data_IF_605936337381
#
_entry.id   IF_605936337381
#
_cell.length_a   1.000
_cell.length_b   1.000
_cell.length_c   1.000
_cell.angle_alpha   90.00
_cell.angle_beta   90.00
_cell.angle_gamma   90.00
#
_symmetry.space_group_name_H-M   'P 1'
#
loop_
_entity.id
_entity.type
_entity.pdbx_description
1 polymer ?
#
# COMPACT_ATOMS: atom_id res chain seq x y z
N UNK A 1 -38.71 12.93 1.55
CA UNK A 1 -37.21 13.47 1.63
C UNK A 1 -35.83 11.89 1.67
N UNK A 2 -35.48 11.74 0.74
CA UNK A 2 -34.36 11.20 0.54
C UNK A 2 -33.24 11.61 0.92
N UNK A 3 -32.95 11.12 1.79
CA UNK A 3 -31.17 11.51 2.27
C UNK A 3 -30.47 10.95 1.67
N UNK A 4 -29.72 11.85 0.76
CA UNK A 4 -28.41 11.59 -0.71
C UNK A 4 -27.34 10.99 0.89
N UNK A 5 -27.40 9.20 -0.35
CA UNK A 5 -26.34 8.71 0.48
C UNK A 5 -25.10 9.15 -0.43
N UNK A 6 -25.05 10.00 -1.69
CA UNK A 6 -24.03 10.74 -2.23
C UNK A 6 -23.31 11.18 -1.08
N UNK A 7 -23.74 12.37 -0.11
CA UNK A 7 -23.15 12.94 0.72
C UNK A 7 -22.14 12.18 1.81
N UNK A 8 -22.48 11.39 2.24
CA UNK A 8 -22.04 9.45 3.70
C UNK A 8 -20.51 9.16 2.71
N UNK A 9 -20.49 9.09 1.43
CA UNK A 9 -19.20 8.36 0.76
C UNK A 9 -17.90 9.29 0.89
N UNK A 10 -18.18 11.07 0.55
CA UNK A 10 -16.71 11.49 1.00
C UNK A 10 -16.27 11.91 3.07
N UNK A 11 -17.54 12.04 3.25
CA UNK A 11 -17.22 12.51 5.10
C UNK A 11 -16.23 11.07 5.13
N UNK A 12 -17.27 9.80 5.49
CA UNK A 12 -16.23 8.58 5.76
C UNK A 12 -14.84 8.09 4.92
N UNK A 13 -14.77 8.85 4.09
CA UNK A 13 -13.37 8.51 2.91
C UNK A 13 -12.66 9.61 3.89
N UNK A 14 -12.64 10.93 4.16
CA UNK A 14 -12.01 11.44 4.72
C UNK A 14 -11.51 11.68 6.19
N UNK A 15 -12.60 10.73 7.31
CA UNK A 15 -12.51 10.14 8.38
C UNK A 15 -11.40 9.16 8.36
N UNK A 16 -11.14 7.96 7.32
CA UNK A 16 -10.55 7.13 6.80
C UNK A 16 -8.83 7.74 6.78
N UNK A 17 -8.45 9.17 5.94
CA UNK A 17 -7.31 9.59 5.84
C UNK A 17 -6.72 9.96 7.19
N UNK A 18 -7.70 10.53 8.24
CA UNK A 18 -7.28 11.17 9.24
C UNK A 18 -6.83 10.26 10.09
N UNK A 19 -7.57 9.33 10.33
CA UNK A 19 -7.27 8.05 11.12
C UNK A 19 -5.65 7.32 10.68
N UNK A 20 -5.57 6.62 8.89
CA UNK A 20 -4.49 6.31 8.75
C UNK A 20 -3.27 7.57 8.98
N UNK A 21 -3.55 8.49 9.20
CA UNK A 21 -2.37 9.38 9.59
C UNK A 21 -1.76 9.40 10.72
N UNK A 22 -2.77 9.39 11.54
CA UNK A 22 -2.55 9.11 12.59
C UNK A 22 -1.48 8.14 13.13
N UNK A 23 -2.31 6.74 12.86
CA UNK A 23 -2.12 5.53 12.87
C UNK A 23 -0.48 5.38 12.02
N UNK A 24 -0.30 6.27 11.03
CA UNK A 24 0.97 5.87 10.68
C UNK A 24 1.86 6.78 11.28
N UNK A 25 1.63 7.94 11.87
CA UNK A 25 2.66 8.59 12.65
C UNK A 25 2.75 8.10 14.00
N UNK A 26 1.99 7.16 14.12
CA UNK A 26 2.76 6.43 15.51
C UNK A 26 3.04 5.15 15.24
N UNK A 27 3.07 4.84 14.01
CA UNK A 27 4.11 3.68 12.90
C UNK A 27 5.29 3.68 13.08
N UNK A 28 5.53 5.03 13.28
CA UNK A 28 7.43 5.84 13.14
C UNK A 28 7.84 6.00 14.28
N UNK A 29 7.38 6.20 15.26
CA UNK A 29 7.63 6.16 17.08
C UNK A 29 7.48 4.45 17.35
N UNK A 30 6.62 3.64 16.89
CA UNK A 30 6.35 2.03 17.40
C UNK A 30 6.46 1.94 16.57
N UNK A 31 8.06 0.91 16.13
CA UNK A 31 8.46 0.34 14.91
C UNK A 31 7.38 -1.47 15.30
N UNK A 32 6.80 -1.77 16.19
CA UNK A 32 5.66 -2.96 15.84
C UNK A 32 4.45 -2.79 15.15
N UNK A 33 4.20 -1.61 14.80
CA UNK A 33 2.88 -0.94 13.79
C UNK A 33 3.13 -1.18 12.30
N UNK A 34 2.54 -2.49 11.95
CA UNK A 34 3.56 -2.57 10.32
C UNK A 34 2.50 -1.11 9.73
N UNK A 35 3.05 -0.56 8.56
CA UNK A 35 2.36 0.77 7.44
C UNK A 35 1.29 -0.09 6.76
N UNK A 36 0.69 -0.86 7.21
CA UNK A 36 -0.58 -1.03 6.09
C UNK A 36 -0.21 -1.34 4.43
N UNK A 37 0.87 -0.87 4.20
CA UNK A 37 1.41 -1.24 2.92
C UNK A 37 0.98 -1.83 1.50
N UNK A 38 0.88 -3.30 2.03
CA UNK A 38 -0.18 -4.45 1.19
C UNK A 38 -1.30 -3.81 1.38
N UNK A 39 -2.59 -3.95 2.37
CA UNK A 39 -3.29 -3.08 2.70
C UNK A 39 -3.94 -2.44 1.55
N UNK A 40 -3.02 -0.78 1.76
CA UNK A 40 -3.28 -0.23 0.63
C UNK A 40 -3.11 -0.79 -0.81
N UNK A 41 -2.16 -1.58 -1.15
CA UNK A 41 -2.09 -1.95 -2.10
C UNK A 41 -3.08 -2.93 -2.63
N UNK A 42 -3.71 -3.85 -1.74
CA UNK A 42 -5.19 -4.55 -2.36
C UNK A 42 -6.24 -3.39 -2.60
N UNK A 43 -6.27 -2.60 -1.92
CA UNK A 43 -7.38 -1.68 -1.82
C UNK A 43 -7.34 -0.55 -3.19
N UNK A 44 -6.14 -0.12 -3.35
CA UNK A 44 -5.69 0.26 -4.32
C UNK A 44 -6.00 -0.50 -5.84
N UNK A 45 -5.46 -1.76 -5.73
CA UNK A 45 -6.01 -2.68 -7.03
C UNK A 45 -7.73 -2.47 -7.13
N UNK A 46 -8.50 -2.73 -6.63
CA UNK A 46 -9.57 -3.09 -5.85
C UNK A 46 -10.25 -1.52 -6.73
N UNK A 47 -10.01 -0.65 -5.93
CA UNK A 47 -10.75 0.75 -6.51
C UNK A 47 -10.46 0.84 -7.99
N UNK A 48 -8.66 0.73 -8.58
CA UNK A 48 -8.68 0.29 -10.36
C UNK A 48 -9.75 -0.60 -10.70
N UNK A 49 -9.67 -1.95 -10.03
CA UNK A 49 -11.24 -2.57 -11.12
C UNK A 49 -12.39 -1.98 -11.18
N UNK A 50 -12.86 -1.21 -9.89
CA UNK A 50 -14.31 -0.66 -9.72
C UNK A 50 -14.44 0.50 -10.72
N UNK A 51 -13.10 1.06 -11.48
CA UNK A 51 -13.23 2.65 -11.91
C UNK A 51 -13.73 3.58 -10.71
N UNK A 52 -13.32 3.26 -9.27
CA UNK A 52 -13.47 4.30 -7.93
C UNK A 52 -12.41 5.21 -8.03
N UNK A 53 -12.76 6.46 -8.95
CA UNK A 53 -11.62 7.38 -8.98
C UNK A 53 -11.60 7.92 -7.67
N UNK A 54 -12.68 8.30 -6.30
CA UNK A 54 -12.94 8.90 -5.43
C UNK A 54 -11.54 7.88 -4.44
N UNK A 55 -11.86 6.50 -4.57
CA UNK A 55 -11.38 5.64 -3.26
C UNK A 55 -9.73 5.46 -3.73
N UNK A 56 -9.04 5.24 -5.04
CA UNK A 56 -8.19 5.48 -5.79
C UNK A 56 -7.30 6.63 -5.41
N UNK A 57 -7.97 7.86 -5.22
CA UNK A 57 -7.22 9.34 -5.17
C UNK A 57 -7.33 9.59 -3.35
N UNK A 58 -8.33 9.15 -2.46
CA UNK A 58 -7.68 9.11 -1.24
C UNK A 58 -6.68 7.78 -0.63
N UNK A 59 -6.70 6.24 -1.46
CA UNK A 59 -5.06 6.05 -0.94
C UNK A 59 -4.31 6.58 -1.67
N UNK A 60 -4.17 7.58 -2.67
CA UNK A 60 -2.72 7.96 -3.04
C UNK A 60 -2.13 8.99 -2.23
N UNK A 61 -3.01 9.62 -1.81
CA UNK A 61 -3.21 10.64 -0.59
C UNK A 61 -2.65 9.74 0.65
N UNK A 62 -2.92 8.50 1.27
CA UNK A 62 -2.42 7.87 2.06
C UNK A 62 -0.93 7.72 1.98
N UNK A 63 -0.72 6.81 0.52
CA UNK A 63 0.61 7.07 -0.24
C UNK A 63 1.72 7.88 0.26
N UNK A 64 1.13 9.03 -0.15
CA UNK A 64 1.72 10.17 -0.06
C UNK A 64 2.38 10.34 1.36
N UNK A 65 1.82 10.70 2.55
CA UNK A 65 1.69 10.92 3.70
C UNK A 65 2.75 9.56 4.32
N UNK A 66 2.32 8.13 3.84
CA UNK A 66 3.19 7.30 4.01
C UNK A 66 5.02 7.77 4.01
N UNK A 67 4.77 7.80 2.45
CA UNK A 67 6.07 8.57 1.92
C UNK A 67 6.60 9.78 1.90
N UNK A 68 6.22 11.35 3.24
CA UNK A 68 6.61 11.99 3.77
C UNK A 68 6.90 11.52 5.46
N UNK A 69 6.40 10.21 5.68
CA UNK A 69 6.74 9.97 7.25
C UNK A 69 8.16 8.92 7.03
N UNK A 70 8.31 8.41 6.13
CA UNK A 70 9.27 7.50 6.25
C UNK A 70 10.69 7.77 5.06
N UNK A 71 10.38 9.10 4.46
CA UNK A 71 11.53 10.29 4.32
C UNK A 71 11.82 9.21 2.82
N UNK A 72 10.48 8.58 2.22
CA UNK A 72 10.68 7.95 0.54
C UNK A 72 10.87 9.26 -0.32
N UNK A 73 10.93 9.01 -1.42
CA UNK A 73 10.68 9.69 -3.09
C UNK A 73 9.17 9.68 -2.77
N UNK A 74 8.75 10.82 -3.10
CA UNK A 74 7.65 11.34 -3.89
C UNK A 74 6.73 10.73 -4.78
N UNK A 75 5.57 10.44 -4.66
CA UNK A 75 4.89 9.14 -5.35
C UNK A 75 5.61 7.86 -6.14
N UNK A 76 6.86 7.17 -5.46
CA UNK A 76 7.40 6.40 -5.83
C UNK A 76 6.91 5.29 -5.41
N UNK A 77 5.90 4.94 -4.25
CA UNK A 77 4.80 3.77 -4.33
C UNK A 77 3.85 4.17 -4.60
N UNK A 78 3.15 5.13 -5.36
CA UNK A 78 2.20 5.04 -6.60
C UNK A 78 2.43 4.18 -7.72
N UNK A 79 3.74 5.10 -8.32
CA UNK A 79 4.23 4.47 -9.84
C UNK A 79 4.66 2.85 -9.16
N UNK A 80 4.94 2.99 -7.94
CA UNK A 80 5.43 1.15 -8.03
C UNK A 80 4.42 0.25 -7.87
N UNK A 81 2.89 0.69 -7.36
CA UNK A 81 1.64 0.17 -7.40
C UNK A 81 1.16 -0.02 -8.74
N UNK A 82 1.14 1.24 -9.29
CA UNK A 82 0.74 0.99 -10.72
C UNK A 82 1.39 -0.22 -11.56
N UNK A 83 2.53 -0.20 -11.19
CA UNK A 83 3.99 -1.75 -12.17
C UNK A 83 3.07 -2.84 -11.78
N UNK A 84 2.95 -3.04 -10.37
CA UNK A 84 2.50 -4.31 -9.78
C UNK A 84 1.66 -4.45 -10.35
N UNK A 85 0.84 -3.94 -10.14
CA UNK A 85 -1.09 -4.31 -10.61
C UNK A 85 -1.34 -4.64 -11.92
N UNK A 86 -0.84 -3.69 -13.11
CA UNK A 86 -0.33 -3.85 -14.40
C UNK A 86 0.37 -4.85 -14.73
N UNK A 87 1.31 -4.94 -14.07
CA UNK A 87 2.50 -5.89 -15.24
C UNK A 87 2.51 -7.50 -14.54
N UNK A 88 2.74 -7.53 -12.65
CA UNK A 88 3.35 -8.27 -12.49
C UNK A 88 1.84 -9.25 -11.69
N UNK A 89 0.78 -8.47 -11.09
CA UNK A 89 -0.34 -9.25 -10.70
C UNK A 89 -0.94 -9.96 -11.72
N UNK A 90 -1.74 -9.57 -12.82
CA UNK A 90 -2.09 -10.41 -14.16
C UNK A 90 -1.30 -11.60 -14.31
N UNK A 91 0.29 -11.84 -14.39
CA UNK A 91 1.00 -12.99 -14.55
C UNK A 91 0.77 -13.79 -13.26
N UNK A 92 0.99 -13.50 -11.89
CA UNK A 92 0.83 -14.27 -10.98
C UNK A 92 -0.28 -14.94 -11.03
N UNK A 93 -1.32 -14.46 -10.78
CA UNK A 93 -2.52 -14.70 -11.07
C UNK A 93 -3.27 -16.00 -11.84
N UNK A 94 -2.28 -15.94 -13.53
CA UNK A 94 -2.46 -16.96 -14.28
C UNK A 94 -1.80 -17.77 -13.86
N UNK A 95 -0.20 -17.91 -13.45
CA UNK A 95 0.38 -18.80 -13.05
C UNK A 95 0.21 -19.60 -11.82
N UNK A 96 -0.65 -18.75 -11.04
CA UNK A 96 -1.05 -19.57 -9.77
C UNK A 96 -2.41 -19.91 -9.34
N UNK A 97 -2.85 -21.53 -9.25
CA UNK A 97 -4.14 -21.71 -9.14
C UNK A 97 -4.37 -21.62 -7.64
N UNK A 98 -3.40 -21.26 -6.38
CA UNK A 98 -4.29 -20.96 -5.03
C UNK A 98 -4.21 -19.73 -4.85
N UNK A 99 -5.10 -19.20 -3.66
CA UNK A 99 -5.15 -17.75 -3.61
C UNK A 99 -4.57 -17.84 -2.05
N UNK A 100 -4.38 -18.44 -1.35
CA UNK A 100 -3.23 -18.12 -0.16
C UNK A 100 -1.71 -18.09 -1.07
N UNK A 101 -1.49 -18.64 -1.99
CA UNK A 101 0.19 -18.07 -2.85
C UNK A 101 -0.13 -17.20 -2.99
N UNK A 102 -1.20 -16.50 -4.37
CA UNK A 102 -1.73 -15.40 -4.51
C UNK A 102 -1.07 -13.88 -3.45
N UNK A 103 -1.81 -14.24 -2.39
CA UNK A 103 -2.09 -13.27 -1.41
C UNK A 103 -0.57 -13.29 -0.75
N UNK A 104 0.23 -14.85 -0.52
CA UNK A 104 1.57 -14.48 0.39
C UNK A 104 2.56 -13.85 -0.77
N UNK A 105 1.86 -14.45 -2.30
CA UNK A 105 3.19 -13.54 -2.93
C UNK A 105 2.76 -12.03 -3.20
N UNK A 106 2.12 -11.73 -2.86
CA UNK A 106 1.38 -10.14 -3.31
C UNK A 106 2.07 -9.66 -1.57
N UNK A 107 2.06 -9.86 -0.54
CA UNK A 107 2.32 -9.40 0.31
C UNK A 107 4.23 -9.01 0.62
N UNK A 108 4.39 -10.61 -0.26
CA UNK A 108 6.14 -9.98 -0.24
C UNK A 108 6.76 -8.89 -1.14
N UNK A 109 6.00 -9.20 -2.19
CA UNK A 109 6.03 -8.07 -3.41
C UNK A 109 5.94 -7.13 -3.15
N UNK A 110 5.03 -6.66 -2.40
CA UNK A 110 4.66 -5.50 -2.02
C UNK A 110 5.71 -4.96 -1.44
N UNK A 111 6.13 -5.58 -0.03
CA UNK A 111 6.90 -4.64 0.95
C UNK A 111 8.61 -5.06 0.03
N UNK A 112 9.16 -6.45 -0.72
CA UNK A 112 10.59 -6.65 -0.66
C UNK A 112 10.64 -5.49 -2.22
N UNK A 113 9.65 -5.80 -2.92
CA UNK A 113 9.46 -5.26 -4.87
C UNK A 113 9.86 -3.96 -4.33
N UNK A 114 9.10 -3.54 -3.21
CA UNK A 114 9.09 -1.96 -3.03
C UNK A 114 10.38 -1.12 -3.20
N UNK A 115 11.06 -2.03 -1.47
CA UNK A 115 12.55 -1.92 -1.24
C UNK A 115 13.37 -2.05 -2.62
N UNK A 116 13.10 -3.51 -3.29
CA UNK A 116 13.94 -3.15 -4.70
C UNK A 116 14.02 -2.01 -5.59
N UNK A 117 12.97 -1.60 -5.47
CA UNK A 117 11.87 -0.06 -6.45
C UNK A 117 12.76 1.26 -5.69
N UNK A 118 12.76 1.34 -4.91
CA UNK A 118 13.45 1.99 -4.17
C UNK A 118 15.05 1.99 -3.81
N UNK A 119 15.49 1.19 -4.18
CA UNK A 119 17.35 0.92 -3.83
C UNK A 119 17.46 1.72 -5.25
N UNK A 120 16.67 0.99 -6.56
CA UNK A 120 17.19 1.12 -7.87
C UNK A 120 17.13 2.97 -7.76
N UNK A 121 16.10 3.42 -7.61
CA UNK A 121 16.03 4.52 -7.48
C UNK A 121 16.65 5.51 -6.86
N UNK A 122 17.04 5.81 -5.57
CA UNK A 122 18.19 5.42 -5.00
C UNK A 122 19.67 5.80 -6.17
N UNK A 123 19.56 4.84 -6.43
CA UNK A 123 21.04 4.51 -7.44
C UNK A 123 21.27 5.84 -8.31
N UNK A 124 20.01 6.23 -9.05
CA UNK A 124 19.62 6.79 -10.15
C UNK A 124 19.94 8.34 -9.59
N UNK A 125 19.21 8.67 -8.37
CA UNK A 125 19.11 9.99 -8.00
C UNK A 125 20.04 10.18 -7.02
N UNK A 126 21.08 9.26 -6.69
CA UNK A 126 21.81 9.86 -5.60
C UNK A 126 21.59 9.71 -4.53
N UNK A 127 20.19 9.31 -4.08
CA UNK A 127 19.74 9.62 -2.76
C UNK A 127 20.22 8.59 -1.94
N UNK A 128 20.17 8.66 -0.29
CA UNK A 128 20.32 7.66 0.68
C UNK A 128 19.89 6.27 0.50
N UNK A 129 20.58 5.55 0.47
CA UNK A 129 19.72 4.25 1.10
C UNK A 129 18.56 3.58 1.95
N UNK A 130 17.64 3.16 1.28
CA UNK A 130 16.91 2.66 2.40
C UNK A 130 17.26 1.70 3.13
N UNK A 131 17.35 1.64 4.35
CA UNK A 131 17.98 0.56 5.53
C UNK A 131 16.81 -0.30 5.48
N UNK A 132 16.85 -2.03 5.19
CA UNK A 132 16.16 -3.32 5.19
C UNK A 132 16.82 -3.50 6.71
N UNK A 133 15.91 -3.19 7.65
CA UNK A 133 15.21 -3.86 9.21
C UNK A 133 14.43 -5.34 9.59
N UNK A 134 15.03 -6.13 10.13
CA UNK A 134 14.27 -7.08 11.05
C UNK A 134 12.75 -6.91 10.74
N UNK A 135 12.44 -5.76 11.02
CA UNK A 135 10.57 -5.42 11.18
C UNK A 135 9.72 -5.63 9.46
N UNK A 136 10.87 -5.57 8.73
CA UNK A 136 9.93 -6.02 7.35
C UNK A 136 9.34 -7.36 7.48
N UNK A 137 10.01 -8.13 7.47
CA UNK A 137 9.85 -9.62 7.89
C UNK A 137 8.23 -9.65 8.55
N UNK A 138 8.77 -8.94 10.04
CA UNK A 138 7.57 -9.26 10.48
C UNK A 138 6.26 -8.34 10.23
N UNK A 139 6.41 -7.05 9.69
CA UNK A 139 4.69 -6.69 8.82
C UNK A 139 4.68 -7.44 7.76
N UNK A 140 5.27 -8.06 7.00
CA UNK A 140 5.32 -8.99 6.06
C UNK A 140 3.96 -9.84 6.55
N UNK A 141 4.46 -10.42 7.53
CA UNK A 141 3.60 -11.67 8.55
C UNK A 141 2.10 -11.34 8.76
N UNK A 142 2.09 -9.90 8.92
CA UNK A 142 1.12 -9.17 9.79
C UNK A 142 -0.06 -9.22 8.64
N UNK A 143 0.88 -8.64 7.88
CA UNK A 143 -0.23 -7.87 6.81
C UNK A 143 -0.85 -9.22 5.66
N UNK A 144 0.21 -10.30 5.72
CA UNK A 144 -0.50 -11.38 5.17
C UNK A 144 -1.70 -11.99 5.66
N UNK A 145 -1.58 -12.23 6.74
CA UNK A 145 -2.95 -12.19 8.03
C UNK A 145 -4.23 -11.48 7.80
N UNK A 146 -3.81 -9.97 7.50
CA UNK A 146 -5.00 -8.82 7.83
C UNK A 146 -5.40 -9.55 5.99
N UNK A 147 -5.06 -9.20 4.74
CA UNK A 147 -5.17 -9.32 3.81
C UNK A 147 -5.95 -11.08 4.06
N UNK A 148 -5.44 -12.19 4.82
CA UNK A 148 -6.41 -13.26 4.76
C UNK A 148 -7.84 -13.34 5.15
N UNK A 149 -7.95 -11.83 5.80
CA UNK A 149 -9.38 -11.65 6.90
C UNK A 149 -10.14 -11.15 5.42
N UNK A 150 -9.68 -10.08 4.05
CA UNK A 150 -10.11 -9.23 3.28
C UNK A 150 -10.77 -10.42 1.98
#
# INVERSE_FOLDING_TARGET
MQRSISHQKPVISLFYIVLFVLYDSLGTIYPFLPPMLTLLYVLFARALDNDDTLSVFVIVLCLVVFEANYGYMLLSAVVYFYLLYKFIMPQITKNSNCLVCIRALTAILVYLGYFLFLTLLSNIFLLPQPNINYYIIYYIVIEFFLIGLL
#
